data_IF_967656400923
#
_entry.id   IF_967656400923
#
_cell.length_a   1.000
_cell.length_b   1.000
_cell.length_c   1.000
_cell.angle_alpha   90.00
_cell.angle_beta   90.00
_cell.angle_gamma   90.00
#
_symmetry.space_group_name_H-M   'P 1'
#
loop_
_entity.id
_entity.type
_entity.pdbx_description
1 polymer ?
#
# COMPACT_ATOMS: atom_id res chain seq x y z
N UNK A 1 -6.52 -12.90 9.43
CA UNK A 1 -7.51 -13.52 8.78
C UNK A 1 -6.87 -14.21 7.37
N UNK A 2 -6.80 -15.58 7.40
CA UNK A 2 -6.57 -16.31 5.86
C UNK A 2 -7.48 -16.91 5.77
N UNK A 3 -7.88 -16.64 4.28
CA UNK A 3 -8.82 -17.23 3.57
C UNK A 3 -8.53 -18.04 2.13
N UNK A 4 -9.20 -18.76 1.65
CA UNK A 4 -9.20 -19.53 0.07
C UNK A 4 -9.65 -18.74 -0.80
N UNK A 5 -9.10 -18.64 -1.81
CA UNK A 5 -10.12 -17.80 -3.24
C UNK A 5 -9.42 -19.07 -4.49
N UNK A 6 -10.20 -18.83 -4.90
CA UNK A 6 -10.14 -19.80 -6.53
C UNK A 6 -10.08 -18.43 -7.53
N UNK A 7 -9.09 -18.36 -8.07
CA UNK A 7 -8.71 -17.63 -9.32
C UNK A 7 -8.29 -18.48 -10.75
N UNK A 8 -8.71 -18.44 -11.86
CA UNK A 8 -7.97 -19.10 -12.99
C UNK A 8 -8.07 -20.29 -12.40
N UNK A 9 -8.50 -21.00 -11.94
CA UNK A 9 -8.95 -22.98 -11.77
C UNK A 9 -7.97 -23.07 -10.45
N UNK A 10 -7.07 -22.18 -9.92
CA UNK A 10 -5.97 -22.65 -9.44
C UNK A 10 -6.55 -21.99 -7.43
N UNK A 11 -5.97 -22.83 -6.58
CA UNK A 11 -6.22 -22.13 -5.27
C UNK A 11 -5.08 -21.25 -4.68
N UNK A 12 -5.40 -19.96 -4.08
CA UNK A 12 -4.58 -19.04 -3.50
C UNK A 12 -5.13 -19.34 -1.90
N UNK A 13 -4.29 -19.02 -0.87
CA UNK A 13 -4.59 -18.58 0.09
C UNK A 13 -4.33 -17.17 0.33
N UNK A 14 -5.41 -16.29 0.98
CA UNK A 14 -5.37 -15.14 1.10
C UNK A 14 -5.60 -14.31 2.64
N UNK A 15 -4.21 -13.27 2.91
CA UNK A 15 -4.53 -13.03 4.47
C UNK A 15 -4.74 -11.17 3.99
N UNK A 16 -5.87 -11.05 5.14
CA UNK A 16 -6.98 -10.20 4.69
C UNK A 16 -6.55 -8.92 5.34
N UNK A 17 -6.03 -8.25 5.54
CA UNK A 17 -5.12 -7.55 5.71
C UNK A 17 -6.11 -6.05 5.69
N UNK A 18 -7.18 -5.96 4.80
CA UNK A 18 -7.88 -5.83 4.41
C UNK A 18 -9.26 -5.23 5.46
N UNK A 19 -9.01 -6.14 5.90
CA UNK A 19 -10.24 -6.32 7.12
C UNK A 19 -9.45 -5.97 8.72
N UNK A 20 -8.35 -5.42 8.54
CA UNK A 20 -7.91 -4.68 9.86
C UNK A 20 -8.64 -2.96 10.32
N UNK A 21 -9.61 -3.12 10.13
CA UNK A 21 -10.43 -1.98 10.58
C UNK A 21 -9.92 -0.49 9.46
N UNK A 22 -9.96 0.39 9.97
CA UNK A 22 -10.03 1.56 9.03
C UNK A 22 -8.99 2.17 8.19
N UNK A 23 -7.81 1.40 8.89
CA UNK A 23 -6.68 2.51 8.51
C UNK A 23 -6.09 1.80 7.48
N UNK A 24 -7.09 1.79 6.32
CA UNK A 24 -6.96 0.98 4.59
C UNK A 24 -5.96 0.03 4.53
N UNK A 25 -6.14 -1.54 5.39
CA UNK A 25 -5.18 -2.20 5.36
C UNK A 25 -3.80 -2.74 5.93
N UNK A 26 -2.69 -2.33 5.35
CA UNK A 26 -1.31 -2.01 5.48
C UNK A 26 -0.80 -1.54 6.25
N UNK A 27 -1.56 -0.16 6.22
CA UNK A 27 -1.31 0.67 6.85
C UNK A 27 -1.43 0.60 8.36
N UNK A 28 -2.40 -0.24 8.78
CA UNK A 28 -2.56 -0.90 10.14
C UNK A 28 -1.40 -1.00 10.50
N UNK A 29 -0.71 -2.26 9.99
CA UNK A 29 0.64 -2.94 10.02
C UNK A 29 1.46 -1.69 10.20
N UNK A 30 1.64 -0.74 9.34
CA UNK A 30 2.44 0.29 9.51
C UNK A 30 2.65 1.48 10.46
N UNK A 31 1.54 1.13 10.85
CA UNK A 31 0.96 2.28 12.17
C UNK A 31 1.27 1.88 13.68
N UNK A 32 1.31 0.32 13.56
CA UNK A 32 1.38 -0.27 14.50
C UNK A 32 2.30 0.25 16.18
N UNK A 33 3.51 0.47 15.68
CA UNK A 33 3.97 1.45 16.65
C UNK A 33 3.85 2.57 17.44
N UNK A 34 3.37 3.24 16.29
CA UNK A 34 3.21 4.96 16.77
C UNK A 34 1.17 4.88 17.04
N UNK A 35 0.59 3.92 16.91
CA UNK A 35 -0.44 3.67 17.84
C UNK A 35 -0.06 3.44 19.39
N UNK A 36 0.72 2.14 19.75
CA UNK A 36 1.00 1.93 20.93
C UNK A 36 2.19 3.03 21.46
N UNK A 37 2.99 3.98 20.81
CA UNK A 37 3.28 4.81 21.43
C UNK A 37 3.00 5.66 21.97
N UNK A 38 4.06 6.14 23.32
CA UNK A 38 3.48 7.41 23.84
C UNK A 38 4.13 8.84 23.24
N UNK A 39 3.77 9.17 22.49
CA UNK A 39 3.67 10.32 21.38
C UNK A 39 3.92 11.69 22.48
N UNK A 40 4.30 11.83 23.77
CA UNK A 40 4.08 12.96 25.01
C UNK A 40 5.16 14.01 24.31
N UNK A 41 4.15 15.00 24.13
CA UNK A 41 4.63 16.75 23.70
C UNK A 41 4.97 16.88 22.46
N UNK A 42 4.60 15.77 21.52
CA UNK A 42 4.19 15.94 19.98
C UNK A 42 2.31 16.20 20.10
N UNK A 43 2.56 17.57 19.24
CA UNK A 43 1.31 18.56 18.79
C UNK A 43 1.11 17.98 17.60
N UNK A 44 1.51 17.63 16.69
CA UNK A 44 1.22 17.55 15.22
C UNK A 44 1.94 16.62 14.17
N UNK A 45 1.40 15.96 13.49
CA UNK A 45 2.00 15.08 12.42
C UNK A 45 2.10 15.72 11.17
N UNK A 46 3.53 15.53 10.67
CA UNK A 46 3.64 15.95 9.04
C UNK A 46 4.57 14.91 8.39
N UNK A 47 3.44 14.77 7.03
CA UNK A 47 3.89 13.75 6.23
C UNK A 47 3.92 14.16 4.43
N UNK A 48 4.31 13.84 3.80
CA UNK A 48 4.16 14.13 2.21
C UNK A 48 3.85 12.56 1.27
N UNK A 49 3.86 12.87 0.09
CA UNK A 49 3.63 11.94 -1.10
C UNK A 49 2.29 12.29 -2.05
N UNK A 50 1.53 11.37 -2.66
CA UNK A 50 0.60 11.81 -3.38
C UNK A 50 -0.77 12.73 -2.98
N UNK A 51 -1.73 12.74 -3.43
CA UNK A 51 -2.82 13.44 -3.11
C UNK A 51 -3.73 12.69 -2.87
N UNK A 52 -3.82 11.44 -3.86
CA UNK A 52 -4.32 10.54 -3.25
C UNK A 52 -4.46 8.70 -2.69
N UNK A 53 -3.49 9.32 -1.83
CA UNK A 53 -2.30 8.33 -1.22
C UNK A 53 -3.15 7.69 -0.14
N UNK A 54 -3.11 6.17 -0.19
CA UNK A 54 -3.52 5.89 1.46
C UNK A 54 -3.13 5.76 2.25
N UNK A 55 -1.85 6.53 2.41
CA UNK A 55 -0.90 6.72 3.69
C UNK A 55 -1.39 7.66 4.01
N UNK A 56 -1.89 8.93 3.49
CA UNK A 56 -2.63 10.44 3.39
C UNK A 56 -3.29 10.13 4.52
N UNK A 57 -4.94 9.59 4.12
CA UNK A 57 -5.42 8.93 4.75
C UNK A 57 -5.76 8.52 5.83
N UNK A 58 -4.60 7.11 5.93
CA UNK A 58 -4.53 6.26 7.18
C UNK A 58 -3.89 7.52 8.59
N UNK A 59 -3.00 8.39 8.04
CA UNK A 59 -1.72 9.25 8.47
C UNK A 59 -2.95 10.47 9.08
N UNK A 60 -4.20 11.07 8.28
CA UNK A 60 -5.35 11.83 8.72
C UNK A 60 -6.16 11.22 10.41
N UNK A 61 -6.49 9.73 9.59
CA UNK A 61 -7.21 8.90 10.78
C UNK A 61 -6.07 8.91 12.02
N UNK A 62 -5.40 8.42 11.91
CA UNK A 62 -4.19 8.06 12.63
C UNK A 62 -4.33 9.51 13.90
N UNK A 63 -3.88 10.33 13.35
CA UNK A 63 -3.74 12.13 14.14
C UNK A 63 -4.63 12.47 14.49
N UNK A 64 -6.29 12.29 13.93
CA UNK A 64 -7.27 12.57 14.14
C UNK A 64 -7.78 12.03 15.61
N UNK A 65 -7.29 10.03 16.17
CA UNK A 65 -7.11 9.65 16.77
C UNK A 65 -6.52 9.74 18.16
N UNK A 66 -5.13 10.29 17.79
CA UNK A 66 -4.40 10.95 18.79
C UNK A 66 -4.47 12.19 19.28
N UNK A 67 -5.75 12.91 18.71
CA UNK A 67 -5.81 14.15 18.77
C UNK A 67 -4.70 15.43 18.36
N UNK A 68 -4.02 14.55 17.37
CA UNK A 68 -3.26 15.60 16.58
C UNK A 68 -3.43 16.55 15.75
N UNK A 69 -2.30 17.27 15.18
CA UNK A 69 -2.72 18.50 14.17
C UNK A 69 -1.95 17.51 12.99
N UNK A 70 -2.81 17.80 11.64
CA UNK A 70 -1.87 16.48 10.65
C UNK A 70 -1.20 17.49 9.24
N UNK A 71 -0.30 17.84 8.75
CA UNK A 71 -0.05 18.73 8.24
C UNK A 71 0.44 17.66 6.88
N UNK A 72 -0.08 17.35 5.65
CA UNK A 72 0.30 17.06 4.22
C UNK A 72 0.78 17.56 3.37
N UNK A 73 2.15 17.37 2.80
CA UNK A 73 2.79 18.32 1.53
C UNK A 73 2.35 17.19 0.23
N UNK A 74 2.45 17.95 -0.86
CA UNK A 74 2.30 17.33 -2.20
C UNK A 74 3.04 18.46 -3.00
N UNK A 75 3.22 17.35 -3.95
CA UNK A 75 3.62 18.59 -5.33
C UNK A 75 3.21 18.69 -6.12
N UNK A 76 1.99 18.25 -6.53
CA UNK A 76 0.89 19.15 -6.92
C UNK A 76 -0.68 18.50 -6.77
N UNK A 77 -1.31 19.30 -6.45
CA UNK A 77 -2.96 19.19 -6.33
C UNK A 77 -4.17 19.49 -7.55
N UNK A 78 -4.43 18.28 -8.50
CA UNK A 78 -5.39 18.49 -9.60
C UNK A 78 -6.48 19.69 -9.04
N UNK A 79 -6.84 20.55 -9.72
CA UNK A 79 -7.35 21.48 -9.83
C UNK A 79 -9.62 20.80 -9.35
N UNK A 80 -9.72 19.84 -9.67
CA UNK A 80 -10.70 19.05 -9.78
C UNK A 80 -10.78 18.67 -8.61
N UNK A 81 -9.78 18.00 -8.21
CA UNK A 81 -9.88 17.36 -6.89
C UNK A 81 -10.05 18.44 -5.81
N UNK A 82 -9.22 19.59 -5.90
CA UNK A 82 -9.27 20.58 -5.05
C UNK A 82 -10.93 21.19 -4.63
N UNK A 83 -11.61 21.71 -5.88
CA UNK A 83 -13.04 21.55 -6.02
C UNK A 83 -13.51 21.14 -5.77
N UNK A 84 -13.49 19.38 -6.02
CA UNK A 84 -14.56 18.09 -5.49
C UNK A 84 -13.69 17.02 -5.03
N UNK A 85 -13.33 17.18 -3.19
CA UNK A 85 -12.76 16.51 -2.42
C UNK A 85 -13.47 14.78 -3.13
N UNK A 86 -12.54 13.75 -3.66
CA UNK A 86 -13.40 12.82 -3.47
C UNK A 86 -12.26 11.25 -2.76
N UNK A 87 -12.61 10.30 -2.42
CA UNK A 87 -11.79 9.37 -1.95
C UNK A 87 -11.08 9.85 -0.96
N UNK A 88 -9.13 9.01 -0.89
CA UNK A 88 -8.76 9.22 0.39
C UNK A 88 -8.63 10.76 0.69
N UNK A 89 -8.23 11.93 -0.56
CA UNK A 89 -8.31 13.10 -0.21
C UNK A 89 -10.00 13.69 0.63
N UNK A 90 -10.47 13.37 -0.35
CA UNK A 90 -11.83 13.61 1.16
C UNK A 90 -11.80 13.52 1.97
N UNK A 91 -11.64 12.05 2.43
CA UNK A 91 -12.08 11.49 4.04
C UNK A 91 -10.35 12.15 4.81
N UNK A 92 -9.36 12.28 4.31
CA UNK A 92 -8.40 13.00 4.68
C UNK A 92 -8.17 14.47 5.50
N UNK A 93 -9.09 15.24 4.65
CA UNK A 93 -9.78 16.53 5.17
C UNK A 93 -10.80 16.38 5.83
N UNK A 94 -11.87 15.54 5.95
CA UNK A 94 -12.54 15.23 6.94
C UNK A 94 -11.80 14.99 8.14
N UNK A 95 -10.97 14.56 8.33
CA UNK A 95 -10.55 14.12 9.46
C UNK A 95 -9.38 15.28 9.99
N UNK A 96 -9.65 16.24 9.12
CA UNK A 96 -8.59 17.56 9.43
C UNK A 96 -7.39 18.01 9.34
N UNK A 97 -6.91 17.37 8.10
CA UNK A 97 -5.98 17.32 7.38
C UNK A 97 -5.91 18.77 6.83
N UNK A 98 -4.21 19.41 7.08
CA UNK A 98 -4.19 20.44 6.01
C UNK A 98 -3.27 20.17 4.84
N UNK A 99 -3.19 20.62 3.97
CA UNK A 99 -2.58 20.51 3.01
C UNK A 99 -1.45 21.50 2.44
N UNK A 100 -0.38 21.24 2.08
CA UNK A 100 0.28 22.08 1.59
C UNK A 100 1.07 21.69 -0.41
N UNK A 101 1.05 22.68 -1.02
CA UNK A 101 1.42 21.97 -2.30
C UNK A 101 2.74 22.82 -2.88
N UNK A 102 3.95 22.09 -2.87
CA UNK A 102 5.54 22.69 -2.84
C UNK A 102 5.90 21.50 -3.85
N UNK A 103 6.97 22.17 -4.24
CA UNK A 103 7.46 21.09 -5.76
C UNK A 103 8.89 20.38 -4.63
N UNK A 104 9.47 21.14 -4.22
CA UNK A 104 10.54 20.31 -3.04
C UNK A 104 9.28 19.42 -2.01
N UNK A 105 8.76 18.96 -2.07
CA UNK A 105 7.72 18.70 -0.99
C UNK A 105 8.53 17.23 0.35
N UNK A 106 9.27 16.68 -0.12
CA UNK A 106 9.75 16.20 1.23
C UNK A 106 10.76 17.36 2.11
N UNK A 107 11.73 17.82 1.26
CA UNK A 107 12.21 19.02 2.15
C UNK A 107 11.26 20.31 2.69
N UNK A 108 10.21 20.45 2.24
CA UNK A 108 9.39 21.23 3.28
C UNK A 108 8.68 20.55 4.00
N UNK A 109 8.27 19.22 4.12
CA UNK A 109 7.59 18.45 4.78
C UNK A 109 8.79 18.12 6.31
N UNK A 110 9.91 18.28 5.78
CA UNK A 110 10.98 18.12 6.74
C UNK A 110 11.33 19.48 7.67
N UNK A 111 11.35 20.37 6.86
CA UNK A 111 11.41 21.81 7.95
C UNK A 111 10.18 22.13 8.19
N UNK A 112 8.99 21.84 8.05
CA UNK A 112 7.70 22.43 8.56
C UNK A 112 7.14 21.31 9.85
N UNK A 113 7.90 19.74 9.73
CA UNK A 113 7.88 19.03 11.14
C UNK A 113 8.80 19.90 12.22
N UNK A 114 9.94 20.57 11.45
CA UNK A 114 11.26 21.22 12.56
C UNK A 114 10.17 22.10 13.18
N UNK A 115 9.66 23.01 11.96
CA UNK A 115 9.43 24.67 12.94
C UNK A 115 7.76 24.16 13.79
N UNK A 116 7.33 23.56 13.57
CA UNK A 116 5.91 22.54 14.15
C UNK A 116 6.53 21.23 15.65
N UNK A 117 7.94 21.86 16.11
CA UNK A 117 7.76 20.22 16.76
C UNK A 117 6.96 19.45 16.45
N UNK A 118 7.16 18.57 15.49
CA UNK A 118 5.96 17.45 14.90
C UNK A 118 6.76 16.08 14.57
N UNK A 119 5.64 15.39 14.28
CA UNK A 119 6.71 13.71 13.72
C UNK A 119 6.95 14.06 12.69
N UNK A 120 7.43 13.61 12.10
CA UNK A 120 8.05 13.67 10.80
C UNK A 120 7.86 12.04 10.30
N UNK A 121 6.53 12.06 9.86
CA UNK A 121 6.68 10.44 8.69
C UNK A 121 6.87 10.40 7.12
N UNK A 122 7.92 9.36 6.74
CA UNK A 122 8.06 9.47 5.86
C UNK A 122 6.77 9.07 4.60
N UNK A 123 7.05 9.15 3.42
CA UNK A 123 6.06 8.69 2.45
C UNK A 123 6.05 7.52 2.63
N UNK A 124 4.39 6.91 2.57
CA UNK A 124 4.13 5.39 2.45
C UNK A 124 4.35 4.83 3.96
N UNK A 125 4.41 5.70 5.30
CA UNK A 125 5.44 5.24 6.45
C UNK A 125 6.40 4.32 6.28
N UNK A 126 7.45 4.37 5.31
CA UNK A 126 8.78 3.52 5.17
C UNK A 126 10.06 4.23 5.67
N UNK A 127 9.64 3.65 6.74
CA UNK A 127 10.62 3.66 7.61
C UNK A 127 10.73 2.36 9.49
N UNK A 128 11.67 2.71 10.02
CA UNK A 128 11.87 1.75 11.11
C UNK A 128 11.03 1.73 12.01
N UNK A 129 10.03 2.23 12.13
CA UNK A 129 9.09 1.99 13.32
C UNK A 129 7.96 1.24 12.68
N UNK A 130 7.82 0.83 11.40
CA UNK A 130 6.60 0.21 10.47
C UNK A 130 7.03 -1.15 10.90
N UNK A 131 8.31 -1.93 11.13
CA UNK A 131 8.67 -2.56 11.13
C UNK A 131 7.71 -3.71 12.31
N UNK A 132 7.47 -2.59 13.56
CA UNK A 132 6.70 -3.64 14.47
C UNK A 132 5.69 -4.63 13.61
N UNK A 133 4.88 -3.90 12.93
CA UNK A 133 3.53 -4.50 12.18
C UNK A 133 4.05 -5.46 11.76
N UNK A 134 4.90 -5.55 11.04
CA UNK A 134 5.39 -6.55 9.89
C UNK A 134 6.16 -8.15 11.14
N UNK A 135 6.22 -7.86 11.96
CA UNK A 135 6.75 -8.69 13.17
C UNK A 135 5.54 -9.45 13.80
N UNK A 136 4.65 -8.39 13.84
CA UNK A 136 2.99 -9.09 14.23
C UNK A 136 2.04 -10.18 13.17
N UNK A 137 2.25 -9.63 11.81
CA UNK A 137 2.40 -10.35 10.45
C UNK A 137 2.86 -11.46 10.28
N UNK A 138 4.09 -11.55 10.11
CA UNK A 138 5.06 -12.72 10.15
C UNK A 138 4.42 -13.47 11.45
N UNK A 139 4.32 -13.29 12.58
CA UNK A 139 4.18 -14.58 13.56
C UNK A 139 2.50 -14.85 12.85
N UNK A 140 1.68 -13.49 12.62
CA UNK A 140 0.69 -14.73 12.62
C UNK A 140 0.35 -15.62 11.30
N UNK A 141 1.38 -15.72 10.38
CA UNK A 141 1.89 -16.21 8.65
C UNK A 141 2.46 -17.32 9.86
N UNK A 142 3.76 -17.30 10.43
CA UNK A 142 4.21 -18.38 10.89
C UNK A 142 3.46 -19.34 11.61
N UNK A 143 2.91 -18.85 12.99
CA UNK A 143 1.66 -19.62 13.27
C UNK A 143 0.34 -20.41 12.63
N UNK A 144 0.23 -19.83 11.39
CA UNK A 144 -0.55 -20.95 10.04
C UNK A 144 -0.14 -21.53 10.18
N UNK A 145 1.13 -20.94 9.14
CA UNK A 145 1.95 -22.20 8.15
C UNK A 145 2.18 -23.35 9.04
N UNK A 146 2.26 -22.80 10.70
CA UNK A 146 2.99 -24.57 11.19
C UNK A 146 1.30 -25.10 11.84
N UNK A 147 0.41 -24.27 12.21
CA UNK A 147 -1.08 -24.92 12.30
C UNK A 147 -1.45 -26.06 11.32
N UNK A 148 -1.65 -25.57 10.12
CA UNK A 148 -2.48 -26.02 9.29
C UNK A 148 -1.18 -26.88 8.38
N UNK A 149 -0.12 -26.99 8.13
CA UNK A 149 1.09 -28.22 7.78
C UNK A 149 1.57 -27.33 6.56
N UNK A 150 0.82 -26.28 6.13
CA UNK A 150 0.93 -25.36 4.84
C UNK A 150 2.71 -24.79 4.70
N UNK A 151 3.40 -24.78 3.95
CA UNK A 151 4.38 -24.09 3.45
C UNK A 151 4.21 -22.99 2.67
N UNK A 152 3.35 -21.93 2.29
CA UNK A 152 3.17 -21.06 1.05
C UNK A 152 4.71 -20.00 0.86
N UNK A 153 4.72 -19.84 -0.67
CA UNK A 153 5.31 -18.53 -0.84
C UNK A 153 4.13 -17.77 -0.64
N UNK A 154 5.16 -16.09 -0.05
CA UNK A 154 4.04 -15.39 0.01
C UNK A 154 4.35 -14.12 -1.27
N UNK A 155 3.36 -13.78 -1.91
CA UNK A 155 3.54 -12.42 -2.80
C UNK A 155 2.28 -11.53 -2.34
N UNK A 156 3.29 -10.11 -2.17
CA UNK A 156 2.27 -9.12 -2.42
C UNK A 156 2.95 -8.21 -3.48
N UNK A 157 2.08 -6.95 -3.83
CA UNK A 157 2.24 -5.83 -4.54
C UNK A 157 3.04 -4.90 -3.71
N UNK A 158 4.22 -4.41 -4.78
CA UNK A 158 5.01 -3.18 -3.66
C UNK A 158 4.93 -1.70 -4.06
N UNK A 159 4.53 -0.72 -3.52
CA UNK A 159 5.31 0.59 -4.17
C UNK A 159 6.67 1.08 -3.45
N UNK A 160 6.45 1.11 -1.89
CA UNK A 160 8.40 1.51 -1.49
C UNK A 160 8.99 0.06 -0.68
N UNK A 161 8.07 -0.90 -1.24
CA UNK A 161 8.89 -2.47 -0.69
C UNK A 161 9.12 -2.34 0.56
N UNK A 162 8.44 -1.57 1.61
CA UNK A 162 8.46 -1.80 3.07
C UNK A 162 7.39 -2.98 3.84
N UNK A 163 6.61 -3.06 3.18
CA UNK A 163 5.81 -4.91 3.60
C UNK A 163 6.34 -5.99 3.21
N UNK A 164 6.64 -5.92 2.47
CA UNK A 164 7.97 -7.01 1.82
C UNK A 164 9.34 -7.40 2.66
N UNK A 165 9.52 -6.42 2.48
CA UNK A 165 10.91 -6.25 3.49
C UNK A 165 10.96 -6.63 4.63
N UNK A 166 9.94 -5.97 5.90
CA UNK A 166 10.05 -6.10 6.96
C UNK A 166 9.42 -7.82 6.75
N UNK A 167 8.35 -7.93 6.10
CA UNK A 167 7.83 -9.38 6.20
C UNK A 167 9.01 -10.56 6.17
N UNK A 168 9.79 -10.66 4.86
CA UNK A 168 10.88 -11.55 4.67
C UNK A 168 11.91 -11.29 5.88
N UNK A 169 11.80 -10.21 6.57
CA UNK A 169 12.81 -10.32 7.99
C UNK A 169 12.51 -11.86 8.80
N UNK A 170 11.17 -11.65 9.03
CA UNK A 170 10.71 -12.18 10.09
C UNK A 170 9.98 -13.55 10.31
N UNK A 171 10.13 -14.39 8.69
CA UNK A 171 9.69 -15.27 8.69
C UNK A 171 10.67 -16.28 7.70
N UNK A 172 10.93 -17.24 7.66
CA UNK A 172 11.79 -18.44 6.67
C UNK A 172 10.59 -18.83 5.74
N UNK A 173 9.57 -18.13 5.42
CA UNK A 173 9.15 -18.57 4.42
C UNK A 173 9.40 -17.75 3.11
N UNK A 174 9.25 -17.70 1.60
CA UNK A 174 10.15 -17.17 0.29
C UNK A 174 8.69 -16.44 0.75
N UNK A 175 9.44 -14.98 0.07
CA UNK A 175 8.72 -13.37 0.16
C UNK A 175 9.21 -12.84 -1.24
N UNK A 176 8.23 -13.17 -2.14
CA UNK A 176 7.78 -12.68 -3.69
C UNK A 176 7.32 -10.96 -3.57
N UNK A 177 7.72 -9.85 -4.44
CA UNK A 177 6.97 -8.94 -4.62
C UNK A 177 7.57 -8.18 -5.92
N UNK A 178 6.23 -7.26 -6.51
CA UNK A 178 6.50 -6.68 -7.87
C UNK A 178 6.26 -5.18 -7.55
N UNK A 179 7.03 -4.52 -8.31
CA UNK A 179 7.50 -3.02 -8.38
C UNK A 179 5.82 -2.70 -9.24
N UNK A 180 5.08 -1.87 -7.90
CA UNK A 180 4.41 -0.72 -8.65
C UNK A 180 4.51 0.69 -9.09
N UNK A 181 5.64 0.97 -8.43
CA UNK A 181 6.24 2.19 -8.76
C UNK A 181 7.96 1.63 -8.86
N UNK A 182 7.89 2.80 -10.33
CA UNK A 182 9.21 2.45 -10.69
C UNK A 182 9.13 0.86 -11.50
N UNK A 183 10.34 0.36 -11.37
CA UNK A 183 11.24 -0.73 -11.58
C UNK A 183 11.64 -1.69 -10.79
N UNK A 184 12.05 -3.09 -11.25
CA UNK A 184 12.58 -4.06 -10.07
C UNK A 184 14.19 -3.12 -9.63
N UNK A 185 15.01 -2.22 -10.38
CA UNK A 185 16.05 -1.88 -9.64
C UNK A 185 15.84 -1.22 -8.92
N UNK A 186 15.23 0.08 -9.09
CA UNK A 186 14.31 0.74 -8.20
C UNK A 186 13.58 0.36 -6.91
N UNK A 187 13.06 -0.35 -6.83
CA UNK A 187 12.66 -0.96 -5.72
C UNK A 187 13.30 -2.00 -4.93
N UNK A 188 14.27 -2.74 -5.49
CA UNK A 188 15.53 -3.39 -5.35
C UNK A 188 16.04 -1.99 -4.34
N UNK A 189 16.71 -1.30 -4.78
CA UNK A 189 17.56 0.30 -3.91
C UNK A 189 16.63 0.48 -2.56
N UNK A 190 14.80 0.72 -2.87
CA UNK A 190 14.53 0.87 -1.60
C UNK A 190 14.83 0.21 -0.50
N UNK A 191 14.04 -0.79 -0.91
CA UNK A 191 14.23 -2.55 -0.11
C UNK A 191 15.70 -2.42 0.67
N UNK A 192 16.69 -2.24 -0.30
CA UNK A 192 18.15 -2.29 0.43
C UNK A 192 18.57 -1.18 1.41
N UNK A 193 17.74 0.24 0.83
CA UNK A 193 17.64 1.29 2.03
C UNK A 193 17.22 0.73 3.58
N UNK A 194 15.95 -0.11 3.11
CA UNK A 194 15.57 -0.80 5.01
C UNK A 194 16.25 -1.65 5.27
N UNK A 195 16.39 -2.67 4.60
CA UNK A 195 17.49 -3.53 4.84
C UNK A 195 18.41 -4.21 3.98
N UNK A 196 19.88 -3.87 4.11
CA UNK A 196 21.10 -4.35 3.37
C UNK A 196 20.67 -5.83 3.18
N UNK A 197 20.31 -7.04 3.85
CA UNK A 197 20.19 -8.25 4.44
C UNK A 197 19.21 -8.97 3.64
N UNK A 198 18.19 -8.02 3.24
CA UNK A 198 16.51 -8.22 2.55
C UNK A 198 16.48 -9.76 1.88
N UNK A 199 15.82 -10.33 2.14
CA UNK A 199 16.13 -11.91 1.16
C UNK A 199 14.66 -11.41 0.58
N UNK A 200 13.54 -10.95 -0.01
CA UNK A 200 12.69 -10.69 -0.77
C UNK A 200 13.46 -10.77 -2.09
N UNK A 201 12.30 -11.42 -2.94
CA UNK A 201 12.55 -11.63 -4.40
C UNK A 201 11.60 -10.95 -5.23
N UNK A 202 12.23 -10.14 -6.21
CA UNK A 202 11.49 -9.28 -7.15
C UNK A 202 10.95 -9.84 -8.03
N UNK A 203 10.10 -9.50 -8.73
CA UNK A 203 9.18 -10.48 -9.82
C UNK A 203 9.24 -9.18 -10.74
N UNK A 204 9.06 -9.22 -11.87
CA UNK A 204 8.90 -7.80 -12.60
C UNK A 204 7.65 -8.16 -13.50
N UNK A 205 6.79 -7.33 -13.62
CA UNK A 205 5.80 -7.37 -14.51
C UNK A 205 5.79 -7.43 -15.85
N UNK A 206 4.95 -8.19 -16.55
CA UNK A 206 5.45 -8.23 -18.00
C UNK A 206 5.95 -7.15 -19.38
N UNK A 207 5.27 -5.68 -18.42
CA UNK A 207 5.97 -4.84 -19.51
C UNK A 207 5.37 -3.90 -18.19
N UNK A 208 6.69 -2.20 -18.40
CA UNK A 208 6.39 -1.21 -17.08
C UNK A 208 5.17 -0.95 -17.57
N UNK A 209 4.53 -0.86 -15.84
CA UNK A 209 3.38 -0.32 -16.20
C UNK A 209 3.50 1.30 -15.15
N UNK A 210 3.10 2.28 -15.47
CA UNK A 210 3.55 3.81 -15.23
C UNK A 210 2.39 3.86 -13.70
N UNK A 211 3.04 4.21 -12.35
CA UNK A 211 2.28 4.20 -12.00
C UNK A 211 0.83 5.28 -12.02
N UNK A 212 0.00 4.97 -11.33
CA UNK A 212 -1.52 5.73 -11.76
C UNK A 212 -2.10 5.68 -12.61
N UNK A 213 -1.16 5.20 -13.78
CA UNK A 213 -1.96 5.78 -15.48
C UNK A 213 -2.61 4.26 -15.49
N UNK A 214 -3.81 4.50 -16.04
CA UNK A 214 -4.67 3.93 -16.69
C UNK A 214 -4.36 3.06 -18.17
N UNK A 215 -4.18 1.78 -17.55
CA UNK A 215 -4.49 0.44 -18.62
C UNK A 215 -5.18 -0.82 -18.86
N UNK A 216 -6.21 -0.63 -20.11
CA UNK A 216 -7.68 -1.53 -19.70
C UNK A 216 -7.11 -3.32 -19.33
N UNK A 217 -6.05 -3.68 -19.41
CA UNK A 217 -5.75 -4.80 -19.42
C UNK A 217 -5.50 -4.94 -17.33
N UNK A 218 -5.12 -3.86 -16.60
CA UNK A 218 -5.18 -3.88 -15.51
C UNK A 218 -6.29 -3.25 -14.79
N UNK A 219 -7.43 -3.04 -15.44
CA UNK A 219 -8.97 -3.08 -15.35
C UNK A 219 -9.67 -4.43 -15.25
N UNK A 220 -9.43 -5.16 -16.87
CA UNK A 220 -10.10 -6.31 -16.74
C UNK A 220 -9.40 -7.50 -15.67
N UNK A 221 -8.14 -7.46 -15.25
CA UNK A 221 -7.71 -8.41 -14.38
C UNK A 221 -8.56 -8.02 -13.19
N UNK A 222 -8.42 -6.76 -12.90
CA UNK A 222 -9.31 -6.51 -11.88
C UNK A 222 -10.91 -6.83 -11.38
N UNK A 223 -11.57 -6.69 -12.66
CA UNK A 223 -12.54 -7.58 -13.10
C UNK A 223 -12.63 -9.13 -12.52
N UNK A 224 -11.87 -9.21 -13.22
CA UNK A 224 -11.51 -10.94 -12.75
C UNK A 224 -11.44 -11.20 -11.80
N UNK A 225 -10.49 -10.76 -10.67
CA UNK A 225 -10.01 -10.99 -9.74
C UNK A 225 -10.99 -10.79 -8.83
N UNK A 226 -12.24 -9.72 -8.65
CA UNK A 226 -12.81 -9.47 -8.01
C UNK A 226 -14.08 -10.13 -8.24
N UNK A 227 -14.23 -11.19 -8.85
CA UNK A 227 -15.03 -12.24 -9.21
C UNK A 227 -14.68 -13.48 -7.91
N UNK A 228 -14.18 -13.52 -7.24
CA UNK A 228 -13.69 -14.31 -6.29
C UNK A 228 -14.69 -13.74 -5.19
N UNK A 229 -15.53 -12.95 -4.83
CA UNK A 229 -16.22 -12.46 -4.01
C UNK A 229 -15.03 -11.04 -3.13
N UNK A 230 -13.95 -11.50 -3.37
CA UNK A 230 -13.58 -10.09 -2.50
C UNK A 230 -12.89 -8.78 -3.66
N UNK A 231 -13.22 -7.26 -2.98
CA UNK A 231 -12.52 -6.24 -3.93
C UNK A 231 -11.52 -6.22 -3.21
N UNK A 232 -10.75 -6.31 -4.42
CA UNK A 232 -9.22 -5.85 -4.54
C UNK A 232 -9.10 -4.47 -5.15
N UNK A 233 -7.42 -3.97 -4.30
CA UNK A 233 -7.08 -2.10 -4.90
C UNK A 233 -7.06 -2.01 -6.40
N UNK A 234 -7.60 -1.16 -6.89
CA UNK A 234 -7.10 -0.97 -8.20
C UNK A 234 -6.26 -0.19 -8.49
N UNK A 235 -5.18 -0.16 -7.79
CA UNK A 235 -3.87 0.45 -8.42
C UNK A 235 -2.77 -0.52 -8.16
N UNK A 236 -2.52 -0.97 -7.26
CA UNK A 236 -1.48 -1.71 -6.65
C UNK A 236 -1.91 -3.87 -7.05
N UNK A 237 -3.12 -4.27 -7.00
CA UNK A 237 -3.48 -5.54 -7.05
C UNK A 237 -3.51 -6.44 -8.61
N UNK A 238 -4.06 -5.10 -9.49
CA UNK A 238 -3.86 -5.71 -10.96
C UNK A 238 -2.60 -5.67 -11.29
N UNK A 239 -1.79 -4.73 -10.41
CA UNK A 239 0.30 -4.89 -10.99
C UNK A 239 -0.01 -6.52 -11.08
N UNK A 240 -0.04 -6.86 -8.95
CA UNK A 240 0.82 -7.88 -8.45
C UNK A 240 0.09 -8.70 -9.21
N UNK A 241 -1.45 -9.19 -9.75
CA UNK A 241 -1.70 -10.39 -9.84
C UNK A 241 -1.39 -11.07 -11.64
N UNK A 242 -1.42 -9.43 -12.26
CA UNK A 242 -0.65 -9.95 -14.15
C UNK A 242 0.83 -10.33 -13.34
N UNK A 243 1.51 -9.92 -12.66
CA UNK A 243 2.77 -10.13 -12.68
C UNK A 243 3.35 -11.64 -11.88
N UNK A 244 1.84 -12.25 -10.62
CA UNK A 244 1.96 -12.89 -10.10
C UNK A 244 1.21 -14.48 -11.35
N UNK A 245 0.56 -13.94 -12.04
CA UNK A 245 0.12 -15.27 -13.22
C UNK A 245 1.32 -15.42 -14.51
N UNK A 246 1.70 -14.51 -14.71
CA UNK A 246 2.87 -15.16 -15.71
C UNK A 246 3.60 -15.51 -14.77
N UNK A 247 4.53 -15.51 -14.23
CA UNK A 247 5.73 -15.84 -13.08
C UNK A 247 5.51 -17.34 -11.90
N UNK A 248 4.10 -18.24 -12.39
CA UNK A 248 3.64 -18.82 -11.52
C UNK A 248 5.10 -19.78 -11.36
N UNK A 249 5.50 -19.96 -12.70
CA UNK A 249 6.74 -21.29 -12.88
C UNK A 249 7.52 -20.79 -12.18
N UNK A 250 8.07 -19.93 -10.88
CA UNK A 250 8.82 -19.53 -10.14
C UNK A 250 8.62 -19.68 -8.93
N UNK A 251 7.07 -19.45 -8.32
CA UNK A 251 6.40 -19.94 -7.19
C UNK A 251 6.16 -21.42 -7.24
N UNK A 252 5.90 -21.82 -5.52
CA UNK A 252 5.58 -23.02 -5.53
C UNK A 252 3.88 -23.49 -5.42
N UNK A 253 3.65 -24.67 -5.27
CA UNK A 253 2.08 -24.54 -5.20
C UNK A 253 1.09 -24.36 -4.53
N UNK A 254 1.68 -24.00 -3.37
CA UNK A 254 0.77 -22.96 -2.21
C UNK A 254 1.69 -21.85 -2.59
N UNK A 255 0.52 -20.37 -2.95
CA UNK A 255 1.05 -19.30 -2.25
C UNK A 255 -0.09 -18.55 -1.72
N UNK A 256 0.54 -17.82 -0.60
CA UNK A 256 -0.55 -16.84 0.00
C UNK A 256 -0.41 -15.30 -0.62
N UNK A 257 -1.10 -14.83 -0.82
CA UNK A 257 -1.47 -13.68 -1.51
C UNK A 257 -1.75 -12.59 -0.01
N UNK A 258 -1.07 -11.79 -0.03
CA UNK A 258 -1.50 -10.55 1.13
C UNK A 258 -2.59 -9.57 0.19
N UNK A 259 -3.26 -9.03 0.83
CA UNK A 259 -4.25 -8.33 0.53
C UNK A 259 -4.13 -6.67 1.28
N UNK A 260 -3.12 -6.34 0.77
CA UNK A 260 -3.05 -5.21 1.40
C UNK A 260 -3.98 -3.71 2.03
N UNK A 261 -4.88 -3.90 1.41
CA UNK A 261 -6.08 -3.18 1.27
C UNK A 261 -5.96 -2.30 0.60
N UNK A 262 -6.84 -0.82 0.86
CA UNK A 262 -5.95 0.45 -0.19
C UNK A 262 -7.63 0.17 -1.09
N UNK A 263 -8.68 -0.67 -1.03
CA UNK A 263 -9.79 -0.12 -1.60
C UNK A 263 -10.58 1.06 -1.34
N UNK A 264 -10.09 2.03 -0.62
CA UNK A 264 -10.91 3.58 -0.48
C UNK A 264 -10.74 4.43 -1.96
N UNK A 265 -9.17 3.92 -2.04
CA UNK A 265 -8.50 4.33 -3.54
C UNK A 265 -9.49 3.96 -4.63
N UNK A 266 -10.42 2.51 -4.64
CA UNK A 266 -11.15 2.30 -5.34
C UNK A 266 -11.87 3.33 -6.39
N UNK A 267 -12.70 4.10 -5.28
CA UNK A 267 -13.76 4.96 -5.30
C UNK A 267 -12.97 6.25 -6.67
N UNK A 268 -12.15 6.40 -6.16
CA UNK A 268 -11.25 7.54 -7.32
C UNK A 268 -11.01 7.16 -9.12
N UNK A 269 -10.35 6.18 -8.49
CA UNK A 269 -9.75 4.88 -9.57
C UNK A 269 -10.70 4.26 -10.34
N UNK A 270 -11.76 4.05 -9.90
CA UNK A 270 -13.20 3.81 -10.97
C UNK A 270 -13.63 4.70 -11.75
N UNK A 271 -13.87 5.92 -11.02
CA UNK A 271 -14.16 6.93 -11.68
C UNK A 271 -12.87 7.19 -13.29
N UNK A 272 -11.98 7.39 -13.16
CA UNK A 272 -11.03 7.32 -13.90
C UNK A 272 -10.90 6.50 -14.96
N UNK A 273 -10.99 5.66 -14.38
CA UNK A 273 -11.46 4.37 -15.80
C UNK A 273 -12.92 4.58 -16.20
N UNK A 274 -13.91 4.70 -16.01
CA UNK A 274 -15.13 4.80 -16.56
C UNK A 274 -15.09 6.05 -17.75
N UNK A 275 -14.27 6.97 -17.04
CA UNK A 275 -14.18 8.17 -18.10
C UNK A 275 -13.69 8.06 -19.41
N UNK A 276 -12.63 7.51 -19.06
CA UNK A 276 -11.77 6.76 -20.14
C UNK A 276 -12.36 5.94 -20.97
N UNK A 277 -13.32 5.12 -20.19
CA UNK A 277 -13.76 3.83 -21.69
C UNK A 277 -14.87 4.80 -22.18
N UNK A 278 -15.80 5.79 -21.42
CA UNK A 278 -16.49 6.39 -22.21
C UNK A 278 -16.44 7.42 -23.38
N UNK A 279 -15.17 8.15 -22.77
CA UNK A 279 -14.31 8.77 -24.19
C UNK A 279 -14.20 7.77 -25.72
N UNK A 280 -13.87 6.45 -25.26
CA UNK A 280 -13.30 5.97 -26.31
C UNK A 280 -14.96 5.08 -27.21
N UNK A 281 -15.93 4.68 -26.59
CA UNK A 281 -17.15 4.91 -27.03
C UNK A 281 -17.51 6.05 -28.13
N UNK A 282 -17.25 7.04 -27.68
CA UNK A 282 -17.28 8.08 -29.04
C UNK A 282 -16.53 8.87 -29.48
N UNK A 283 -15.55 7.76 -29.89
CA UNK A 283 -14.90 7.58 -31.24
C UNK A 283 -14.33 6.58 -31.99
#
# INVERSE_FOLDING_TARGET
VIDKICLRGREFWLLRDDLLGEFNGNKARKLEYFLKADLGGIKAIVSHGSSQSNAMYSLSLFAKLKGLKFYYVVSHLNSNLKQSPVGNFKFALENGMEIFVKEEREKFAKELAKSQNALFINEGVAQSEAELGFITQANEINEWSKKSGIRPDIFLPSGTGTSACYLAKHTDLRVFTTPCVGDGDYLKKQIYELDKNSKVQILNPPKKYHFGNLYPELYEIWLEVCKSGVEFDLVYDPVGFITLFVNLDKLGDQILYIHQGGILGNITQKQRYERKLKLKEHK
#
